data_IF_106513172192
#
_entry.id   IF_106513172192
#
_cell.length_a   1.000
_cell.length_b   1.000
_cell.length_c   1.000
_cell.angle_alpha   90.00
_cell.angle_beta   90.00
_cell.angle_gamma   90.00
#
_symmetry.space_group_name_H-M   'P 1'
#
loop_
_entity.id
_entity.type
_entity.pdbx_description
1 polymer ?
#
# COMPACT_ATOMS: atom_id res chain seq x y z
N UNK A 1 -10.22 -9.33 2.89
CA UNK A 1 -9.99 -10.13 3.76
C UNK A 1 -9.87 -9.82 5.50
N UNK A 2 -10.11 -10.65 6.21
CA UNK A 2 -10.18 -9.92 7.91
C UNK A 2 -8.76 -10.34 8.40
N UNK A 3 -8.41 -10.09 9.36
CA UNK A 3 -6.79 -10.13 10.29
C UNK A 3 -5.62 -9.15 9.61
N UNK A 4 -6.20 -8.19 8.69
CA UNK A 4 -5.32 -6.98 7.89
C UNK A 4 -5.61 -5.66 8.83
N UNK A 5 -4.14 -4.98 9.21
CA UNK A 5 -4.03 -4.13 10.07
C UNK A 5 -3.28 -2.61 9.25
N UNK A 6 -3.44 -1.67 9.66
CA UNK A 6 -2.57 -0.73 9.00
C UNK A 6 -1.03 -0.80 9.66
N UNK A 7 -0.33 -0.41 9.27
CA UNK A 7 1.35 -0.55 9.85
C UNK A 7 1.74 0.82 9.61
N UNK A 8 1.65 1.87 8.48
CA UNK A 8 2.23 3.14 8.31
C UNK A 8 2.33 3.31 7.60
N UNK A 9 2.82 4.98 7.34
CA UNK A 9 3.02 5.55 5.62
C UNK A 9 4.63 5.80 6.11
N UNK A 10 5.28 5.20 5.11
CA UNK A 10 6.40 5.32 4.23
C UNK A 10 6.65 5.81 3.28
N UNK A 11 8.18 6.44 2.85
CA UNK A 11 8.92 6.98 1.64
C UNK A 11 9.19 5.70 1.03
N UNK A 12 8.74 5.96 0.10
CA UNK A 12 8.98 5.13 -1.34
C UNK A 12 9.26 5.07 -2.56
N UNK A 13 10.57 5.17 -2.45
CA UNK A 13 11.69 6.00 -3.99
C UNK A 13 13.21 5.42 -4.06
N UNK A 14 12.79 5.12 -5.19
CA UNK A 14 14.14 4.27 -5.71
C UNK A 14 14.01 3.08 -5.31
N UNK A 15 14.23 2.75 -3.84
CA UNK A 15 13.84 0.94 -3.93
C UNK A 15 12.65 1.04 -2.98
N UNK A 16 11.74 -0.25 -3.95
CA UNK A 16 10.43 -0.46 -3.85
C UNK A 16 10.22 -1.13 -2.00
N UNK A 17 9.31 -0.69 -1.24
CA UNK A 17 9.21 -1.86 -0.41
C UNK A 17 8.66 -2.39 -0.33
N UNK A 18 7.35 -2.77 -1.21
CA UNK A 18 6.81 -4.15 -1.86
C UNK A 18 7.42 -4.26 -3.53
N UNK A 19 7.92 -5.28 -3.53
CA UNK A 19 8.57 -5.69 -4.73
C UNK A 19 7.88 -6.89 -5.60
N UNK A 20 6.79 -7.41 -5.21
CA UNK A 20 6.47 -8.98 -5.29
C UNK A 20 5.62 -9.01 -6.84
N UNK A 21 4.33 -8.43 -6.16
CA UNK A 21 3.15 -8.30 -7.13
C UNK A 21 2.61 -6.53 -7.16
N UNK A 22 2.17 -6.30 -8.20
CA UNK A 22 1.35 -5.06 -8.24
C UNK A 22 0.33 -5.16 -9.35
N UNK A 23 -0.17 -3.96 -9.22
CA UNK A 23 -0.71 -3.40 -10.12
C UNK A 23 -1.30 -1.46 -10.53
N UNK A 24 -2.29 -1.28 -11.05
CA UNK A 24 -3.03 0.32 -11.29
C UNK A 24 -4.19 -0.10 -11.76
N UNK A 25 -4.71 0.51 -10.88
CA UNK A 25 -6.33 0.39 -10.55
C UNK A 25 -7.36 1.45 -10.47
N UNK A 26 -8.07 2.15 -11.58
CA UNK A 26 -9.08 2.89 -11.59
C UNK A 26 -10.02 2.74 -10.09
N UNK A 27 -10.11 1.73 -9.73
CA UNK A 27 -11.10 1.30 -8.26
C UNK A 27 -10.17 1.25 -7.61
N UNK A 28 -9.15 1.53 -6.73
CA UNK A 28 -8.07 1.30 -6.08
C UNK A 28 -8.81 1.62 -5.08
N UNK A 29 -8.66 1.35 -3.82
CA UNK A 29 -9.13 1.09 -2.37
C UNK A 29 -8.40 0.03 -1.38
N UNK A 30 -7.61 0.85 -0.21
CA UNK A 30 -6.82 -0.03 0.55
C UNK A 30 -7.74 -1.63 0.93
N UNK A 31 -8.64 -1.72 0.69
CA UNK A 31 -9.64 -2.66 0.50
C UNK A 31 -9.57 -3.63 0.05
N UNK A 32 -9.49 -2.91 -1.37
CA UNK A 32 -9.23 -4.09 -2.94
C UNK A 32 -7.86 -4.15 -3.40
N UNK A 33 -7.07 -3.69 -3.04
CA UNK A 33 -5.20 -3.56 -2.42
C UNK A 33 -5.26 -4.96 -1.53
N UNK A 34 -5.63 -5.02 -0.75
CA UNK A 34 -5.13 -6.08 0.07
C UNK A 34 -6.15 -7.25 -0.65
N UNK A 35 -6.82 -7.22 -0.96
CA UNK A 35 -8.28 -8.34 -1.21
C UNK A 35 -6.74 -9.06 -2.71
N UNK A 36 -6.69 -7.99 -3.42
CA UNK A 36 -5.52 -8.41 -4.34
C UNK A 36 -4.45 -9.29 -4.00
N UNK A 37 -3.69 -8.66 -3.24
CA UNK A 37 -2.55 -8.90 -2.89
C UNK A 37 -2.76 -10.34 -1.68
N UNK A 38 -3.70 -10.61 -0.97
CA UNK A 38 -3.98 -12.03 -0.40
C UNK A 38 -4.65 -13.11 -0.98
N UNK A 39 -5.34 -12.55 -2.15
CA UNK A 39 -5.46 -13.82 -2.97
C UNK A 39 -5.04 -14.09 -4.22
N UNK A 40 -3.23 -13.50 -3.78
CA UNK A 40 -2.26 -13.85 -4.63
C UNK A 40 -0.98 -15.13 -3.39
N UNK A 41 -1.46 -14.89 -2.28
CA UNK A 41 -1.36 -15.42 -1.32
C UNK A 41 0.42 -14.73 -0.48
N UNK A 42 -0.04 -13.29 -0.71
CA UNK A 42 1.24 -11.96 -0.15
C UNK A 42 0.51 -11.51 1.36
N UNK A 43 1.47 -11.49 2.28
CA UNK A 43 0.76 -10.89 3.69
C UNK A 43 1.20 -9.44 4.18
N UNK A 44 1.51 -8.63 2.99
CA UNK A 44 1.30 -7.35 2.98
C UNK A 44 0.97 -6.68 1.78
N UNK A 45 0.11 -5.78 1.63
CA UNK A 45 -0.22 -5.13 0.72
C UNK A 45 -0.46 -3.23 0.94
N UNK A 46 0.45 -2.55 0.47
CA UNK A 46 0.51 -1.16 0.18
C UNK A 46 -0.04 -0.55 -1.07
N UNK A 47 -0.85 1.06 -0.66
CA UNK A 47 -1.25 1.26 -2.17
C UNK A 47 -0.72 3.21 -1.26
N UNK A 48 -0.03 3.14 -3.01
CA UNK A 48 0.38 4.49 -3.59
C UNK A 48 -0.43 5.29 -4.60
N UNK A 49 0.21 6.69 -4.49
CA UNK A 49 -0.61 7.68 -5.62
C UNK A 49 -1.90 7.73 -6.29
N UNK A 50 -2.99 7.11 -5.36
CA UNK A 50 -4.19 7.16 -5.32
C UNK A 50 -4.70 5.62 -5.77
N UNK A 51 -3.82 4.99 -6.81
CA UNK A 51 -4.47 3.84 -7.58
C UNK A 51 -3.13 2.65 -7.99
N UNK A 52 -2.17 2.89 -7.23
CA UNK A 52 -0.98 1.99 -6.95
C UNK A 52 -1.39 0.61 -5.94
N UNK A 53 -1.30 -0.68 -6.32
CA UNK A 53 -1.36 -1.29 -5.44
C UNK A 53 0.11 -2.09 -5.19
N UNK A 54 0.35 -2.72 -4.52
CA UNK A 54 1.78 -2.98 -4.16
C UNK A 54 1.31 -4.13 -3.50
N UNK A 55 2.11 -5.66 -3.39
CA UNK A 55 1.88 -6.60 -2.71
C UNK A 55 3.73 -7.13 -2.17
N UNK A 56 3.79 -7.77 -1.20
CA UNK A 56 5.39 -8.66 -0.66
C UNK A 56 4.92 -9.56 0.89
N UNK A 57 5.69 -10.21 1.19
CA UNK A 57 5.56 -10.61 1.81
C UNK A 57 6.74 -10.32 3.42
N UNK A 58 7.46 -9.29 2.87
CA UNK A 58 8.32 -9.09 3.74
C UNK A 58 8.50 -7.39 2.81
N UNK A 59 8.88 -6.37 4.14
CA UNK A 59 9.78 -5.52 3.52
C UNK A 59 10.81 -5.71 2.86
N UNK A 60 11.55 -4.61 2.29
CA UNK A 60 12.99 -4.54 1.59
C UNK A 60 13.13 -3.65 2.62
N UNK A 61 14.43 -4.36 3.49
CA UNK A 61 15.34 -3.84 4.91
C UNK A 61 16.11 -2.69 4.49
N UNK A 62 16.32 -2.19 2.89
CA UNK A 62 16.80 -1.00 2.92
C UNK A 62 15.89 0.00 2.23
N UNK A 63 14.86 -0.08 2.18
CA UNK A 63 14.02 0.50 2.07
C UNK A 63 12.65 1.30 3.45
N UNK A 64 11.49 2.13 2.76
CA UNK A 64 10.73 2.41 4.09
C UNK A 64 10.97 3.09 5.21
N UNK A 65 11.97 4.50 4.99
CA UNK A 65 11.72 5.49 6.08
C UNK A 65 10.32 5.82 6.45
N UNK A 66 9.71 5.68 7.68
CA UNK A 66 8.74 6.82 8.23
C UNK A 66 8.58 7.96 7.95
N UNK A 67 6.77 8.23 6.99
CA UNK A 67 6.62 9.63 6.93
C UNK A 67 5.55 9.99 7.70
N UNK A 68 5.20 11.41 7.44
CA UNK A 68 3.80 11.68 8.34
C UNK A 68 3.39 11.36 7.19
N UNK A 69 1.44 10.68 8.42
CA UNK A 69 0.27 10.70 7.92
C UNK A 69 0.01 11.06 6.99
N UNK A 70 0.40 12.44 6.94
CA UNK A 70 -0.44 13.77 6.28
C UNK A 70 -0.01 13.15 5.12
N UNK A 71 1.62 12.99 4.77
CA UNK A 71 2.07 12.55 3.25
C UNK A 71 1.69 11.34 2.55
N UNK A 72 0.59 10.53 3.37
CA UNK A 72 0.19 9.77 2.59
C UNK A 72 -1.46 10.02 2.33
N UNK A 73 -2.17 11.06 2.67
CA UNK A 73 -3.58 11.46 2.24
C UNK A 73 -3.99 11.62 0.93
N UNK A 74 -3.54 11.25 -0.32
CA UNK A 74 -4.15 11.20 -1.58
C UNK A 74 -5.32 10.40 -1.48
N UNK A 75 -6.66 11.20 -1.86
CA UNK A 75 -7.53 10.07 -2.26
C UNK A 75 -7.34 8.92 -3.31
N UNK A 76 -8.23 7.94 -2.80
CA UNK A 76 -8.44 6.91 -3.59
C UNK A 76 -8.98 6.53 -5.03
N UNK A 77 -9.23 6.21 -5.66
CA UNK A 77 -9.75 6.10 -7.07
C UNK A 77 -10.98 5.74 -6.87
N UNK A 78 -11.00 4.54 -6.59
CA UNK A 78 -11.90 4.21 -6.19
C UNK A 78 -12.91 4.26 -4.68
N UNK A 79 -12.32 5.42 -4.01
CA UNK A 79 -13.52 5.97 -3.00
C UNK A 79 -13.10 6.84 -2.20
N UNK A 80 -13.27 8.36 -2.74
CA UNK A 80 -12.12 9.72 -2.24
C UNK A 80 -12.32 9.95 -0.65
N UNK A 81 -13.11 9.38 -0.36
CA UNK A 81 -13.27 9.10 0.91
C UNK A 81 -12.38 8.38 2.09
N UNK A 82 -11.67 7.50 1.12
CA UNK A 82 -10.47 6.83 1.39
C UNK A 82 -8.93 7.45 1.27
N UNK A 83 -8.26 7.14 2.13
CA UNK A 83 -6.24 7.48 1.81
C UNK A 83 -6.32 5.73 1.03
N UNK A 84 -4.86 6.82 -0.19
CA UNK A 84 -4.17 5.63 -0.90
C UNK A 84 -2.58 5.98 -0.90
N UNK A 85 -1.91 6.15 -0.18
CA UNK A 85 -0.72 6.73 0.00
C UNK A 85 -0.30 7.91 -0.32
N UNK A 86 0.58 8.39 -1.36
CA UNK A 86 0.77 9.95 -2.04
C UNK A 86 2.09 9.28 -2.89
N UNK A 87 2.35 10.75 -3.68
CA UNK A 87 3.73 10.96 -4.28
C UNK A 87 4.86 9.96 -3.57
N UNK A 88 5.48 9.03 -3.85
CA UNK A 88 6.71 8.28 -3.43
C UNK A 88 6.36 7.95 -2.08
N UNK A 89 4.85 7.59 -1.73
CA UNK A 89 4.69 7.42 -0.64
C UNK A 89 3.66 6.42 -0.15
N UNK A 90 4.04 5.86 0.34
CA UNK A 90 3.13 3.91 0.63
C UNK A 90 2.34 3.93 1.91
N UNK A 91 1.18 3.68 2.01
CA UNK A 91 0.58 3.20 3.39
C UNK A 91 0.50 1.87 3.17
N UNK A 92 0.84 1.15 4.24
CA UNK A 92 1.26 0.03 4.31
C UNK A 92 -0.17 -1.10 5.47
N UNK A 93 -0.40 -2.07 4.96
CA UNK A 93 -0.49 -2.68 5.85
C UNK A 93 -0.70 -4.49 5.51
N UNK A 94 -0.79 -5.08 6.76
CA UNK A 94 -0.16 -6.72 7.34
C UNK A 94 -1.04 -7.17 7.41
N UNK A 95 -1.55 -8.50 7.46
CA UNK A 95 -2.14 -9.45 7.81
C UNK A 95 -1.23 -10.23 9.09
N UNK A 96 -2.06 -9.90 10.21
CA UNK A 96 -1.58 -11.03 11.63
C UNK A 96 -2.15 -12.54 11.98
#
# INVERSE_FOLDING_TARGET
PTGWSYVGCKVDVGNRILVAASQVSTTNTPQTCIAFCSGKGYTMAGVEFSQECWCGSSYNSVAGTPSSILDCASACTGDSAQTCGGASRIQIYQNS
#
